data_IF_212691721138
#
_entry.id   IF_212691721138
#
_cell.length_a   1.000
_cell.length_b   1.000
_cell.length_c   1.000
_cell.angle_alpha   90.00
_cell.angle_beta   90.00
_cell.angle_gamma   90.00
#
_symmetry.space_group_name_H-M   'P 1'
#
loop_
_entity.id
_entity.type
_entity.pdbx_description
1 polymer ?
#
# COMPACT_ATOMS: atom_id res chain seq x y z
N UNK A 1 -1.17 -7.27 -35.12
CA UNK A 1 0.03 -6.83 -35.46
C UNK A 1 0.17 -5.18 -35.05
N UNK A 2 0.57 -4.60 -33.82
CA UNK A 2 0.07 -3.24 -33.15
C UNK A 2 1.36 -2.29 -34.36
N UNK A 3 0.73 -1.51 -35.25
CA UNK A 3 1.00 -0.24 -35.54
C UNK A 3 1.21 0.49 -34.30
N UNK A 4 2.82 0.66 -34.21
CA UNK A 4 3.50 1.72 -33.37
C UNK A 4 3.25 3.44 -34.33
N UNK A 5 2.82 4.31 -33.56
CA UNK A 5 2.98 5.18 -33.75
C UNK A 5 4.09 6.59 -34.27
N UNK A 6 4.61 6.82 -35.83
CA UNK A 6 5.62 7.60 -35.56
C UNK A 6 5.92 9.12 -34.83
N UNK A 7 7.05 9.00 -33.96
CA UNK A 7 7.03 10.07 -33.43
C UNK A 7 7.48 11.78 -33.61
N UNK A 8 6.75 12.37 -33.50
CA UNK A 8 6.87 13.98 -34.20
C UNK A 8 8.41 14.09 -33.91
N UNK A 9 8.98 15.10 -34.97
CA UNK A 9 10.20 15.59 -34.48
C UNK A 9 10.11 16.75 -34.11
N UNK A 10 11.48 16.31 -32.66
CA UNK A 10 11.36 17.68 -31.81
C UNK A 10 11.09 17.18 -30.29
N UNK A 11 10.47 15.75 -30.04
CA UNK A 11 10.10 15.52 -28.79
C UNK A 11 11.61 14.57 -28.29
N UNK A 12 12.52 14.96 -27.64
CA UNK A 12 13.44 14.05 -27.42
C UNK A 12 12.64 12.76 -26.55
N UNK A 13 13.05 11.75 -26.52
CA UNK A 13 12.00 10.60 -25.35
C UNK A 13 12.56 11.23 -24.96
N UNK A 14 11.61 11.72 -23.11
CA UNK A 14 12.17 12.25 -22.29
C UNK A 14 12.27 10.54 -21.34
N UNK A 15 13.48 10.25 -21.18
CA UNK A 15 13.69 8.80 -20.63
C UNK A 15 13.92 8.69 -18.97
N UNK A 16 11.83 8.91 -19.09
CA UNK A 16 11.72 8.31 -17.46
C UNK A 16 12.13 7.44 -16.46
N UNK A 17 13.30 6.90 -16.58
CA UNK A 17 14.15 6.23 -15.63
C UNK A 17 14.58 7.12 -14.56
N UNK A 18 14.42 6.42 -13.71
CA UNK A 18 14.59 6.96 -12.39
C UNK A 18 16.29 7.02 -12.29
N UNK A 19 16.73 7.96 -11.50
CA UNK A 19 18.16 7.89 -11.79
C UNK A 19 18.75 7.24 -10.73
N UNK A 20 19.80 6.55 -11.42
CA UNK A 20 20.47 5.08 -10.58
C UNK A 20 20.36 5.67 -9.20
N UNK A 21 20.32 4.66 -8.47
CA UNK A 21 20.31 4.63 -6.47
C UNK A 21 21.76 5.08 -6.44
N UNK A 22 22.07 6.63 -5.62
CA UNK A 22 23.40 6.41 -4.89
C UNK A 22 24.10 5.30 -4.56
N UNK A 23 25.40 5.14 -4.80
CA UNK A 23 26.36 4.70 -4.37
C UNK A 23 26.48 4.09 -2.71
N UNK A 24 25.81 3.51 -2.35
CA UNK A 24 25.68 3.24 -0.62
C UNK A 24 27.69 2.62 -0.42
N UNK A 25 28.60 3.20 0.08
CA UNK A 25 29.70 3.14 0.57
C UNK A 25 29.40 1.49 1.30
N UNK A 26 30.05 0.40 1.03
CA UNK A 26 30.08 -0.50 1.40
C UNK A 26 30.23 -0.34 3.42
N UNK A 27 28.97 -0.28 3.79
CA UNK A 27 28.84 0.18 5.09
C UNK A 27 30.19 -0.48 6.23
N UNK A 28 31.06 -0.06 6.76
CA UNK A 28 31.73 -0.34 7.81
C UNK A 28 30.58 -1.02 8.69
N UNK A 29 30.84 -2.43 8.48
CA UNK A 29 29.93 -3.14 9.49
C UNK A 29 29.96 -2.61 10.88
N UNK A 30 28.78 -1.55 11.42
CA UNK A 30 29.01 -0.88 12.65
C UNK A 30 28.74 -2.19 13.95
N UNK A 31 30.27 -3.20 14.10
CA UNK A 31 30.09 -3.99 15.06
C UNK A 31 29.11 -3.30 16.00
N UNK A 32 27.54 -3.65 16.22
CA UNK A 32 26.91 -3.08 17.40
C UNK A 32 28.03 -3.59 18.13
N UNK A 33 28.09 -2.81 19.59
CA UNK A 33 28.79 -3.82 20.90
C UNK A 33 27.97 -5.00 21.24
N UNK A 34 26.84 -5.03 20.70
CA UNK A 34 26.14 -6.18 21.60
C UNK A 34 25.43 -6.73 20.11
N UNK A 35 25.64 -7.07 18.75
CA UNK A 35 25.65 -7.55 17.48
C UNK A 35 24.66 -9.11 18.35
N UNK A 36 25.55 -9.53 18.77
CA UNK A 36 24.64 -11.31 19.68
C UNK A 36 23.30 -10.37 20.13
N UNK A 37 23.10 -9.80 21.15
CA UNK A 37 21.88 -9.44 21.45
C UNK A 37 21.09 -8.82 20.81
N UNK A 38 21.32 -7.82 19.76
CA UNK A 38 20.59 -7.69 18.83
C UNK A 38 20.11 -9.23 17.76
N UNK A 39 20.86 -9.56 18.19
CA UNK A 39 20.77 -11.02 17.07
C UNK A 39 19.67 -11.75 17.12
N UNK A 40 19.69 -12.35 18.86
CA UNK A 40 18.81 -12.89 19.67
C UNK A 40 17.36 -12.35 19.67
N UNK A 41 17.35 -11.02 20.13
CA UNK A 41 16.42 -10.13 20.11
C UNK A 41 15.42 -10.63 18.69
N UNK A 42 16.21 -10.17 17.84
CA UNK A 42 15.44 -10.17 16.35
C UNK A 42 14.86 -11.57 15.79
N UNK A 43 15.83 -12.36 16.37
CA UNK A 43 15.56 -14.03 16.24
C UNK A 43 14.01 -14.19 17.27
N UNK A 44 13.80 -14.00 18.42
CA UNK A 44 12.75 -14.40 19.23
C UNK A 44 11.87 -13.63 18.64
N UNK A 45 11.80 -12.16 18.00
CA UNK A 45 10.65 -11.17 17.95
C UNK A 45 10.10 -11.10 16.25
N UNK A 46 11.07 -11.49 15.56
CA UNK A 46 10.31 -11.85 14.15
C UNK A 46 10.15 -12.95 13.99
N UNK A 47 9.07 -13.52 14.92
CA UNK A 47 7.98 -14.40 14.33
C UNK A 47 6.89 -13.79 13.56
N UNK A 48 7.24 -14.03 11.75
CA UNK A 48 6.37 -13.57 10.86
C UNK A 48 5.47 -14.82 10.91
N UNK A 49 4.36 -14.58 10.93
CA UNK A 49 3.45 -15.45 10.65
C UNK A 49 3.14 -16.34 9.29
N UNK A 50 3.42 -17.28 9.15
CA UNK A 50 3.03 -17.61 7.54
C UNK A 50 2.10 -17.05 6.94
N UNK A 51 1.98 -16.80 6.29
CA UNK A 51 0.53 -15.61 5.61
C UNK A 51 0.03 -16.58 4.43
N UNK A 52 -0.82 -18.07 4.97
CA UNK A 52 -1.16 -18.54 4.08
C UNK A 52 -2.20 -17.83 2.77
N UNK A 53 -1.65 -17.33 1.89
CA UNK A 53 -2.41 -16.91 0.86
C UNK A 53 -3.10 -18.03 0.26
N UNK A 54 -4.66 -17.96 0.32
CA UNK A 54 -5.37 -18.76 -0.41
C UNK A 54 -4.90 -18.34 -2.30
N UNK A 55 -4.64 -19.79 -2.56
CA UNK A 55 -3.86 -19.72 -3.92
C UNK A 55 -4.94 -19.15 -4.69
N UNK A 56 -5.86 -18.56 -4.51
CA UNK A 56 -6.71 -17.95 -5.95
C UNK A 56 -7.68 -17.42 -5.55
N UNK A 57 -8.13 -17.44 -3.54
CA UNK A 57 -9.11 -16.98 -3.57
C UNK A 57 -8.82 -16.02 -2.10
N UNK A 58 -8.45 -14.57 -2.56
CA UNK A 58 -8.38 -13.89 -1.06
C UNK A 58 -9.86 -14.02 -0.52
N UNK A 59 -9.87 -14.22 0.98
CA UNK A 59 -10.86 -15.12 1.53
C UNK A 59 -12.07 -14.87 0.82
N UNK A 60 -13.13 -16.12 0.83
CA UNK A 60 -14.28 -15.62 0.86
C UNK A 60 -15.65 -14.18 1.12
N UNK A 61 -14.76 -13.78 2.14
CA UNK A 61 -14.53 -12.48 2.15
C UNK A 61 -15.35 -11.77 0.84
N UNK A 62 -16.23 -11.72 0.56
CA UNK A 62 -16.76 -10.96 -0.15
C UNK A 62 -15.80 -9.55 -0.50
N UNK A 63 -14.79 -9.75 -1.10
CA UNK A 63 -13.71 -8.31 -1.67
C UNK A 63 -14.78 -7.38 -1.31
N UNK A 64 -14.75 -6.10 -1.04
CA UNK A 64 -15.79 -4.57 -1.12
C UNK A 64 -15.27 -4.64 -2.29
N UNK A 65 -15.63 -4.91 -3.50
CA UNK A 65 -14.72 -4.74 -4.31
C UNK A 65 -14.48 -2.95 -5.42
N UNK A 66 -15.72 -2.12 -4.68
CA UNK A 66 -16.16 -1.01 -4.39
C UNK A 66 -16.82 -0.78 -3.11
N UNK A 67 -15.93 -0.13 -1.82
CA UNK A 67 -16.13 0.39 -0.59
C UNK A 67 -17.24 1.28 -1.08
N UNK A 68 -18.24 1.82 0.17
CA UNK A 68 -19.26 2.93 -0.30
C UNK A 68 -18.28 4.23 -0.36
N UNK A 69 -18.69 5.13 -1.80
CA UNK A 69 -17.89 6.62 -1.28
C UNK A 69 -18.60 7.25 -0.55
N UNK A 70 -18.31 8.10 0.45
CA UNK A 70 -18.74 9.33 0.93
C UNK A 70 -18.40 10.61 0.31
N UNK A 71 -19.43 11.33 0.51
CA UNK A 71 -18.97 12.80 -0.22
C UNK A 71 -18.99 13.63 1.28
N UNK A 72 -17.63 13.90 1.50
CA UNK A 72 -17.40 15.15 2.69
C UNK A 72 -18.28 16.01 2.57
N UNK A 73 -18.44 16.82 1.67
CA UNK A 73 -19.45 18.19 1.41
C UNK A 73 -20.50 17.65 1.73
N UNK A 74 -20.90 16.54 1.87
CA UNK A 74 -22.71 16.38 2.60
C UNK A 74 -22.49 16.18 3.99
N UNK A 75 -21.27 16.00 4.72
CA UNK A 75 -20.91 16.02 6.24
C UNK A 75 -21.43 17.00 6.68
N UNK A 76 -20.22 18.48 5.84
CA UNK A 76 -20.29 18.99 6.36
C UNK A 76 -21.50 20.03 6.56
N UNK A 77 -22.48 20.09 5.61
CA UNK A 77 -23.94 20.37 5.73
C UNK A 77 -24.48 19.62 7.06
N UNK A 78 -24.38 18.78 7.55
CA UNK A 78 -24.98 17.72 8.59
C UNK A 78 -26.17 17.94 9.32
N UNK A 79 -26.76 17.59 8.46
CA UNK A 79 -27.80 16.65 9.04
C UNK A 79 -27.39 15.35 9.95
N UNK A 80 -28.12 15.76 11.10
CA UNK A 80 -27.96 14.42 12.63
C UNK A 80 -28.04 13.14 11.62
N UNK A 81 -28.72 13.14 10.50
CA UNK A 81 -29.34 11.51 10.01
C UNK A 81 -28.37 10.71 9.56
N UNK A 82 -27.48 11.64 8.45
CA UNK A 82 -25.76 11.28 7.24
C UNK A 82 -25.38 10.44 8.28
N UNK A 83 -24.77 11.07 9.67
CA UNK A 83 -23.83 10.32 10.51
C UNK A 83 -24.06 9.21 11.13
N UNK A 84 -24.92 9.14 11.54
CA UNK A 84 -25.73 7.49 12.04
C UNK A 84 -25.99 6.20 10.73
N UNK A 85 -26.00 6.95 9.48
CA UNK A 85 -25.74 6.17 8.39
C UNK A 85 -24.70 5.68 8.02
N UNK A 86 -23.43 6.74 8.13
CA UNK A 86 -22.31 6.29 7.81
C UNK A 86 -21.59 5.32 9.05
N UNK A 87 -22.39 5.38 10.60
CA UNK A 87 -21.42 4.90 11.41
C UNK A 87 -21.85 3.48 11.13
N UNK A 88 -23.62 3.23 10.45
CA UNK A 88 -24.03 1.90 10.12
C UNK A 88 -23.50 1.22 9.25
N UNK A 89 -22.64 2.00 8.15
CA UNK A 89 -21.92 1.24 7.06
C UNK A 89 -20.47 1.25 7.46
N UNK A 90 -20.12 1.46 8.29
CA UNK A 90 -18.75 1.19 9.03
C UNK A 90 -18.99 0.04 9.78
N UNK A 91 -19.88 -0.55 10.67
CA UNK A 91 -20.48 -1.12 11.50
C UNK A 91 -20.09 -2.50 10.20
N UNK A 92 -21.06 -2.48 9.34
CA UNK A 92 -21.31 -3.56 8.64
C UNK A 92 -20.07 -4.06 7.19
N UNK A 93 -19.35 -3.08 6.59
CA UNK A 93 -18.57 -2.87 6.03
C UNK A 93 -16.97 -2.96 5.94
N UNK A 94 -16.71 -2.28 7.49
CA UNK A 94 -15.37 -1.92 7.73
C UNK A 94 -14.47 -0.95 6.77
N UNK A 95 -14.82 -0.87 5.87
CA UNK A 95 -14.31 0.20 5.29
C UNK A 95 -15.02 0.93 3.85
N UNK A 96 -14.86 2.25 3.72
CA UNK A 96 -15.10 3.39 3.14
C UNK A 96 -13.91 3.92 1.69
N UNK A 97 -14.27 4.69 1.39
CA UNK A 97 -13.77 5.41 0.14
C UNK A 97 -13.81 6.55 -0.43
#
# INVERSE_FOLDING_TARGET
>A
MAITPEPLPGIQAVDFRAPPPSPVAPGRRSSFANDDVLTEYLQQSLKVPDLILPDRVFPRQKSVQNPPRIDLQSLDSLEKDAGAEISELIAQVGCLK
#
